data_IF_946765502394
#
_entry.id   IF_946765502394
#
_cell.length_a   1.000
_cell.length_b   1.000
_cell.length_c   1.000
_cell.angle_alpha   90.00
_cell.angle_beta   90.00
_cell.angle_gamma   90.00
#
_symmetry.space_group_name_H-M   'P 1'
#
loop_
_entity.id
_entity.type
_entity.pdbx_description
1 polymer ?
#
# COMPACT_ATOMS: atom_id res chain seq x y z
N UNK A 1 -18.76 6.09 12.76
CA UNK A 1 -17.78 6.74 12.13
C UNK A 1 -17.53 6.47 10.52
N UNK A 2 -16.92 7.25 10.09
CA UNK A 2 -16.79 6.77 8.54
C UNK A 2 -15.91 5.10 8.13
N UNK A 3 -16.32 4.36 7.00
CA UNK A 3 -15.42 3.40 6.89
C UNK A 3 -13.86 3.51 6.88
N UNK A 4 -13.38 4.55 6.48
CA UNK A 4 -12.13 4.70 6.85
C UNK A 4 -11.24 5.07 8.02
N UNK A 5 -12.07 5.28 9.37
CA UNK A 5 -11.44 5.64 10.52
C UNK A 5 -11.73 4.45 10.98
N UNK A 6 -12.61 3.68 10.90
CA UNK A 6 -13.04 2.27 11.23
C UNK A 6 -11.76 1.23 11.02
N UNK A 7 -11.77 1.46 9.33
CA UNK A 7 -10.08 0.77 8.52
C UNK A 7 -8.79 1.14 9.31
N UNK A 8 -8.60 2.21 10.05
CA UNK A 8 -7.40 2.54 10.29
C UNK A 8 -7.45 2.73 11.67
N UNK A 9 -8.11 1.98 12.72
CA UNK A 9 -8.80 1.63 14.42
C UNK A 9 -8.11 -0.05 13.79
N UNK A 10 -8.56 -0.48 13.24
CA UNK A 10 -8.47 -1.96 13.04
C UNK A 10 -7.08 -2.17 13.01
N UNK A 11 -6.45 -1.34 11.76
CA UNK A 11 -5.50 -1.61 11.49
C UNK A 11 -3.97 -0.96 12.60
N UNK A 12 -4.23 0.07 13.12
CA UNK A 12 -3.67 0.30 14.17
C UNK A 12 -3.42 -0.67 15.76
N UNK A 13 -4.73 -1.21 15.71
CA UNK A 13 -4.70 -2.16 16.74
C UNK A 13 -3.84 -3.31 16.64
N UNK A 14 -4.44 -4.42 15.45
CA UNK A 14 -3.04 -5.23 14.87
C UNK A 14 -1.56 -4.75 14.60
N UNK A 15 -1.40 -3.71 14.56
CA UNK A 15 -0.36 -3.14 13.79
C UNK A 15 0.59 -3.00 15.82
N UNK A 16 -0.28 -2.37 16.59
CA UNK A 16 0.44 -2.66 17.74
C UNK A 16 0.50 -3.98 18.58
N UNK A 17 -0.23 -4.95 18.18
CA UNK A 17 0.08 -6.26 18.42
C UNK A 17 1.07 -6.83 18.11
N UNK A 18 1.72 -6.49 16.87
CA UNK A 18 3.11 -6.91 15.84
C UNK A 18 4.23 -6.12 16.30
N UNK A 19 3.79 -5.22 16.77
CA UNK A 19 5.20 -4.17 17.45
C UNK A 19 5.21 -5.04 18.87
N UNK A 20 4.40 -5.23 19.99
CA UNK A 20 4.57 -6.09 20.65
C UNK A 20 5.69 -7.34 20.60
N UNK A 21 4.72 -7.75 19.58
CA UNK A 21 5.06 -9.27 19.28
C UNK A 21 6.71 -9.68 18.91
N UNK A 22 7.24 -8.46 18.62
CA UNK A 22 8.84 -8.15 18.38
C UNK A 22 9.33 -7.87 19.77
N UNK A 23 8.71 -7.76 20.87
CA UNK A 23 9.50 -8.01 22.05
C UNK A 23 10.21 -6.58 22.72
N UNK A 24 9.65 -6.01 21.76
CA UNK A 24 10.05 -4.13 22.24
C UNK A 24 9.44 -4.06 23.71
N UNK A 25 9.76 -2.52 24.19
CA UNK A 25 9.89 -2.16 25.53
C UNK A 25 8.51 -1.77 25.78
N UNK A 26 7.55 -1.98 26.64
CA UNK A 26 6.19 -1.53 26.42
C UNK A 26 6.18 -0.12 26.15
N UNK A 27 7.07 0.68 27.05
CA UNK A 27 6.85 2.15 26.93
C UNK A 27 7.91 3.14 25.54
N UNK A 28 8.22 2.00 24.76
CA UNK A 28 8.63 2.28 23.34
C UNK A 28 7.47 1.91 23.02
N UNK A 29 6.20 1.23 22.51
CA UNK A 29 5.10 0.42 21.87
C UNK A 29 4.51 1.63 21.27
N UNK A 30 4.33 2.82 22.03
CA UNK A 30 3.50 3.70 21.79
C UNK A 30 4.21 4.75 20.16
N UNK A 31 5.41 4.59 20.94
CA UNK A 31 6.51 5.46 20.07
C UNK A 31 6.70 4.50 18.55
N UNK A 32 6.70 3.72 18.55
CA UNK A 32 7.04 2.92 17.09
C UNK A 32 5.84 2.82 16.62
N UNK A 33 4.46 2.67 17.11
CA UNK A 33 3.05 2.99 16.60
C UNK A 33 3.06 4.18 15.84
N UNK A 34 3.41 5.62 16.64
CA UNK A 34 3.71 6.70 16.04
C UNK A 34 4.63 6.57 14.24
N UNK A 35 5.52 6.21 14.92
CA UNK A 35 6.84 6.53 13.44
C UNK A 35 6.05 5.29 12.26
N UNK A 36 5.70 4.09 12.67
CA UNK A 36 4.85 3.40 11.28
C UNK A 36 3.69 3.81 10.81
N UNK A 37 2.78 4.65 11.93
CA UNK A 37 1.75 5.79 11.08
C UNK A 37 2.49 6.67 10.76
N UNK A 38 3.39 7.50 11.19
CA UNK A 38 3.55 8.42 9.94
C UNK A 38 4.23 8.01 8.37
N UNK A 39 5.00 7.24 8.72
CA UNK A 39 5.40 6.36 7.49
C UNK A 39 4.51 5.75 6.67
N UNK A 40 3.45 5.24 7.23
CA UNK A 40 2.32 4.66 6.10
C UNK A 40 1.33 6.11 5.71
N UNK A 41 1.26 7.36 6.39
CA UNK A 41 0.61 8.45 5.76
C UNK A 41 1.52 9.12 4.72
N UNK A 42 2.90 9.33 5.06
CA UNK A 42 4.05 9.38 4.35
C UNK A 42 3.53 8.84 2.88
N UNK A 43 3.79 6.85 2.77
CA UNK A 43 3.60 6.25 1.97
C UNK A 43 2.13 6.77 0.89
N UNK A 44 1.44 6.71 1.65
CA UNK A 44 -0.39 6.83 1.12
C UNK A 44 -0.35 8.23 0.56
N UNK A 45 0.05 9.50 0.96
CA UNK A 45 0.65 11.09 0.54
C UNK A 45 0.81 10.92 -0.55
N UNK A 46 2.25 9.58 -1.45
CA UNK A 46 2.56 10.26 -2.48
C UNK A 46 1.85 9.31 -3.64
N UNK A 47 0.97 7.66 -3.31
CA UNK A 47 0.51 7.60 -3.92
C UNK A 47 -1.32 8.54 -4.72
N UNK A 48 -1.20 9.03 -3.21
CA UNK A 48 -2.53 9.92 -3.91
C UNK A 48 -1.73 11.30 -4.92
N UNK A 49 -0.48 11.68 -4.60
CA UNK A 49 0.11 12.45 -5.43
C UNK A 49 0.14 11.79 -6.97
N UNK A 50 0.74 10.51 -7.26
CA UNK A 50 0.66 9.76 -8.36
C UNK A 50 -0.69 9.81 -8.99
N UNK A 51 -1.48 9.51 -8.55
CA UNK A 51 -3.10 9.28 -9.22
C UNK A 51 -3.64 10.48 -9.41
N UNK A 52 -3.07 11.88 -8.94
CA UNK A 52 -4.05 12.93 -9.01
C UNK A 52 -3.15 13.66 -10.09
N UNK A 53 -1.99 13.76 -9.67
CA UNK A 53 -0.39 14.28 -10.71
C UNK A 53 -0.46 13.81 -12.15
N UNK A 54 -0.79 12.06 -12.36
CA UNK A 54 -0.65 11.54 -13.40
C UNK A 54 -1.71 10.72 -13.45
N UNK A 55 -3.18 11.53 -13.66
CA UNK A 55 -4.60 10.75 -13.83
C UNK A 55 -4.44 10.68 -15.18
N UNK A 56 -4.38 11.74 -15.97
CA UNK A 56 -3.92 11.34 -17.44
C UNK A 56 -2.76 10.64 -18.45
N UNK A 57 -1.90 10.32 -17.31
CA UNK A 57 -0.58 9.68 -17.80
C UNK A 57 -0.34 9.22 -17.40
N UNK A 58 -1.03 7.93 -18.00
CA UNK A 58 -0.47 6.05 -17.14
C UNK A 58 0.60 5.64 -16.83
N UNK A 59 1.59 6.04 -17.81
CA UNK A 59 3.03 5.66 -17.88
C UNK A 59 3.69 6.34 -17.33
N UNK A 60 3.29 8.08 -16.88
CA UNK A 60 4.43 8.79 -15.84
C UNK A 60 3.51 8.03 -14.40
N UNK A 61 2.70 8.15 -13.93
CA UNK A 61 1.68 7.13 -12.73
C UNK A 61 2.51 6.10 -12.77
N UNK A 62 2.47 4.99 -13.58
CA UNK A 62 3.32 3.57 -13.74
C UNK A 62 4.52 3.70 -13.39
N UNK A 63 5.27 4.67 -13.91
CA UNK A 63 7.05 5.13 -13.45
C UNK A 63 7.02 5.61 -11.93
N UNK A 64 6.28 6.39 -11.66
CA UNK A 64 6.03 7.16 -10.07
C UNK A 64 5.69 5.94 -8.90
N UNK A 65 4.62 5.12 -9.37
CA UNK A 65 4.34 4.30 -8.59
C UNK A 65 5.42 3.12 -8.31
N UNK A 66 6.24 2.67 -9.62
CA UNK A 66 7.52 2.09 -9.40
C UNK A 66 8.57 2.57 -7.90
N UNK A 67 8.65 3.44 -8.68
CA UNK A 67 9.78 4.08 -8.21
C UNK A 67 9.02 4.72 -6.11
N UNK A 68 7.91 4.68 -6.17
CA UNK A 68 6.78 4.93 -4.82
C UNK A 68 7.48 3.35 -3.70
N UNK A 69 7.20 1.93 -4.72
CA UNK A 69 7.94 1.00 -3.92
C UNK A 69 8.98 0.49 -3.81
N UNK A 70 9.36 1.26 -4.68
CA UNK A 70 11.16 1.09 -4.73
C UNK A 70 11.56 1.63 -3.17
N UNK A 71 11.22 2.71 -3.00
CA UNK A 71 11.57 3.49 -2.12
C UNK A 71 10.79 3.07 -0.57
N UNK A 72 9.33 2.56 -0.47
CA UNK A 72 8.47 2.27 0.94
C UNK A 72 8.18 1.27 0.98
N UNK A 73 8.48 0.45 0.23
CA UNK A 73 8.38 -1.50 0.21
C UNK A 73 9.72 -2.24 0.00
N UNK A 74 10.33 -1.40 -1.46
CA UNK A 74 11.55 -2.91 -0.98
C UNK A 74 12.71 -1.67 -0.31
N UNK A 75 12.18 -0.87 0.09
CA UNK A 75 13.41 0.08 1.01
C UNK A 75 15.21 0.34 0.08
N UNK A 76 14.74 0.53 -0.62
CA UNK A 76 15.93 0.48 -1.82
C UNK A 76 16.86 -0.51 -2.19
N UNK A 77 16.45 -1.26 -1.56
CA UNK A 77 17.33 -2.49 -2.33
C UNK A 77 17.55 -2.82 -3.19
N UNK A 78 18.89 -2.51 -3.70
CA UNK A 78 19.69 -2.52 -4.66
C UNK A 78 19.64 -3.87 -5.57
N UNK A 79 19.48 -4.93 -4.67
CA UNK A 79 19.41 -6.12 -5.21
C UNK A 79 18.01 -6.82 -6.01
N UNK A 80 17.06 -6.54 -5.69
CA UNK A 80 15.95 -6.20 -6.12
C UNK A 80 15.67 -6.06 -7.53
N UNK A 81 15.46 -7.19 -8.04
CA UNK A 81 15.08 -7.31 -10.21
C UNK A 81 13.82 -6.39 -10.44
N UNK A 82 14.27 -5.12 -11.66
CA UNK A 82 13.31 -4.57 -12.25
C UNK A 82 12.07 -4.90 -11.99
N UNK A 83 11.35 -6.60 -12.45
CA UNK A 83 10.15 -6.99 -13.23
C UNK A 83 9.50 -7.25 -11.38
N UNK A 84 10.42 -7.54 -10.60
CA UNK A 84 9.45 -7.25 -9.17
C UNK A 84 8.79 -5.89 -8.71
N UNK A 85 9.20 -4.63 -8.91
CA UNK A 85 9.02 -3.86 -9.03
C UNK A 85 7.81 -3.26 -10.03
N UNK A 86 7.59 -4.00 -11.14
CA UNK A 86 7.15 -3.56 -12.29
C UNK A 86 5.84 -4.64 -11.87
N UNK A 87 5.63 -5.76 -11.23
CA UNK A 87 4.35 -6.60 -10.60
C UNK A 87 3.63 -6.07 -9.65
N UNK A 88 4.27 -5.16 -8.93
CA UNK A 88 4.16 -5.08 -7.98
C UNK A 88 2.98 -3.33 -7.73
N UNK A 89 3.57 -2.70 -9.20
CA UNK A 89 3.18 -1.31 -10.02
C UNK A 89 2.22 -1.90 -10.65
N UNK A 90 1.73 -2.77 -11.61
CA UNK A 90 0.72 -3.10 -12.26
C UNK A 90 -0.18 -3.71 -10.87
N UNK A 91 -0.31 -4.44 -10.44
CA UNK A 91 -0.86 -4.97 -9.03
C UNK A 91 -1.91 -3.85 -8.51
N UNK A 92 -0.98 -2.63 -7.90
CA UNK A 92 -1.68 -1.51 -7.09
C UNK A 92 -2.65 -0.89 -8.55
N UNK A 93 -1.82 -0.65 -9.67
CA UNK A 93 -2.84 -0.05 -11.05
C UNK A 93 -4.17 -0.58 -10.86
N UNK A 94 -3.62 -2.23 -11.04
CA UNK A 94 -4.93 -2.97 -11.13
C UNK A 94 -5.73 -2.79 -9.83
N UNK A 95 -5.42 -2.75 -8.46
CA UNK A 95 -6.28 -2.44 -7.65
C UNK A 95 -6.97 -1.26 -7.72
N UNK A 96 -6.21 -0.24 -7.61
CA UNK A 96 -7.14 1.35 -7.98
C UNK A 96 -8.28 0.82 -8.67
N UNK A 97 -7.80 0.47 -10.08
CA UNK A 97 -8.93 0.35 -10.92
C UNK A 97 -10.32 -0.14 -10.30
N UNK A 98 -9.86 -1.51 -10.00
CA UNK A 98 -10.77 -2.58 -9.44
C UNK A 98 -11.82 -1.63 -8.27
N UNK A 99 -11.17 -1.48 -7.59
CA UNK A 99 -11.69 -0.35 -5.96
C UNK A 99 -12.76 0.84 -6.43
N UNK A 100 -11.95 1.59 -6.93
CA UNK A 100 -12.02 3.25 -7.18
C UNK A 100 -12.97 3.25 -8.55
N UNK A 101 -13.02 2.47 -9.64
CA UNK A 101 -13.84 2.57 -10.73
C UNK A 101 -14.86 1.77 -10.75
N UNK A 102 -14.45 0.48 -10.51
CA UNK A 102 -15.29 -0.76 -10.66
C UNK A 102 -16.04 -1.26 -9.73
N UNK A 103 -15.96 -1.18 -8.71
CA UNK A 103 -16.54 -1.62 -7.19
C UNK A 103 -17.84 -0.95 -7.13
N UNK A 104 -19.02 -1.02 -7.34
CA UNK A 104 -20.17 -0.55 -6.70
C UNK A 104 -19.79 -0.15 -5.52
N UNK A 105 -20.85 1.09 -5.47
CA UNK A 105 -21.29 1.51 -3.78
C UNK A 105 -21.53 0.79 -2.57
N UNK A 106 -22.67 0.23 -3.53
CA UNK A 106 -23.64 -1.25 -2.84
C UNK A 106 -22.53 -2.55 -1.96
N UNK A 107 -21.86 -2.70 -2.64
CA UNK A 107 -20.60 -3.62 -2.66
C UNK A 107 -19.75 -3.27 -1.86
N UNK A 108 -19.00 -1.91 -2.36
CA UNK A 108 -18.12 -1.02 -1.04
C UNK A 108 -18.87 -0.99 0.55
N UNK A 109 -20.07 -0.39 0.52
CA UNK A 109 -20.63 -0.49 2.07
C UNK A 109 -20.73 -1.80 2.50
N UNK A 110 -21.33 -2.68 1.48
CA UNK A 110 -21.32 -4.09 2.18
C UNK A 110 -20.10 -4.80 2.70
N UNK A 111 -18.82 -4.08 2.37
CA UNK A 111 -17.30 -5.18 2.70
C UNK A 111 -17.21 -6.16 1.48
N UNK A 112 -17.88 -6.11 0.41
CA UNK A 112 -17.86 -6.77 -0.41
C UNK A 112 -16.88 -6.25 -1.67
N UNK A 113 -15.60 -6.43 -1.18
CA UNK A 113 -14.51 -5.92 -1.89
C UNK A 113 -13.63 -7.56 -2.43
N UNK A 114 -13.96 -7.63 -4.15
CA UNK A 114 -13.21 -8.74 -4.54
C UNK A 114 -11.95 -8.20 -5.19
N UNK A 115 -11.17 -7.93 -4.17
CA UNK A 115 -9.42 -7.69 -4.51
C UNK A 115 -9.45 -9.07 -5.75
N UNK A 116 -8.14 -8.18 -6.48
CA UNK A 116 -7.43 -8.49 -7.58
C UNK A 116 -6.40 -9.49 -7.24
N UNK A 117 -6.32 -10.65 -7.90
CA UNK A 117 -5.50 -12.06 -7.43
C UNK A 117 -4.22 -11.57 -7.31
N UNK A 118 -3.16 -11.99 -6.43
CA UNK A 118 -1.58 -11.46 -6.58
C UNK A 118 -0.96 -11.44 -7.66
N UNK A 119 0.04 -10.90 -7.88
CA UNK A 119 1.69 -11.44 -8.59
C UNK A 119 1.94 -12.16 -8.13
N UNK A 120 1.93 -13.52 -9.76
CA UNK A 120 3.22 -14.23 -9.92
C UNK A 120 4.57 -13.74 -9.43
N UNK A 121 5.37 -14.16 -8.68
CA UNK A 121 6.46 -13.96 -8.82
C UNK A 121 7.99 -14.99 -8.87
N UNK A 122 7.27 -16.36 -9.67
CA UNK A 122 7.76 -16.81 -10.48
C UNK A 122 8.40 -17.01 -11.56
N UNK A 123 9.93 -17.01 -11.69
CA UNK A 123 10.94 -16.43 -12.85
C UNK A 123 10.83 -15.10 -13.25
N UNK A 124 11.24 -14.30 -12.32
CA UNK A 124 11.22 -12.70 -12.91
C UNK A 124 12.41 -12.52 -13.53
N UNK A 125 12.43 -11.85 -14.61
CA UNK A 125 13.51 -11.49 -15.10
C UNK A 125 14.03 -9.71 -14.93
N UNK A 126 15.11 -9.39 -15.68
CA UNK A 126 15.45 -7.95 -15.86
C UNK A 126 15.41 -7.70 -17.31
#
# INVERSE_FOLDING_TARGET
LMVQEELFEILWHDTQCRIRAEGVNELTVNKHLKDVQQYTFQHLTHYDHAYTEHEHQPKKRFEELAALIWIHLLLRDEDIVDDHMRRLALYIEAQYNNIVKHTPDDYFWEGRIAWVDLPEFNGMRD
#
